data_IF_726471582773
#
_entry.id   IF_726471582773
#
_cell.length_a   1.000
_cell.length_b   1.000
_cell.length_c   1.000
_cell.angle_alpha   90.00
_cell.angle_beta   90.00
_cell.angle_gamma   90.00
#
_symmetry.space_group_name_H-M   'P 1'
#
loop_
_entity.id
_entity.type
_entity.pdbx_description
1 polymer ?
#
# COMPACT_ATOMS: atom_id res chain seq x y z
N UNK A 1 3.16 -25.04 -1.44
CA UNK A 1 3.70 -24.31 -2.21
C UNK A 1 2.99 -22.81 -2.33
N UNK A 2 3.87 -21.69 -1.83
CA UNK A 2 3.32 -20.59 -1.98
C UNK A 2 3.08 -19.53 -3.27
N UNK A 3 1.68 -19.20 -3.51
CA UNK A 3 1.30 -18.35 -4.88
C UNK A 3 3.09 -17.62 -5.08
N UNK A 4 3.01 -17.09 -6.25
CA UNK A 4 4.16 -16.36 -7.13
C UNK A 4 3.36 -15.07 -6.70
N UNK A 5 4.31 -14.54 -5.94
CA UNK A 5 4.08 -13.26 -5.80
C UNK A 5 3.47 -12.13 -7.27
N UNK A 6 2.16 -12.05 -7.60
CA UNK A 6 2.36 -10.74 -9.02
C UNK A 6 2.99 -9.58 -9.01
N UNK A 7 3.63 -9.68 -9.72
CA UNK A 7 4.05 -8.03 -10.16
C UNK A 7 3.08 -7.36 -10.69
N UNK A 8 3.46 -6.07 -10.13
CA UNK A 8 2.50 -5.09 -10.88
C UNK A 8 3.43 -3.88 -11.26
N UNK A 9 3.26 -3.23 -12.16
CA UNK A 9 3.49 -1.91 -12.56
C UNK A 9 2.82 -1.02 -12.59
N UNK A 10 2.92 0.64 -11.70
CA UNK A 10 2.50 1.63 -11.17
C UNK A 10 3.41 2.52 -11.74
N UNK A 11 2.94 3.51 -12.92
CA UNK A 11 3.49 4.94 -13.35
C UNK A 11 2.89 5.85 -12.14
N UNK A 12 3.67 6.65 -11.61
CA UNK A 12 3.66 7.46 -10.60
C UNK A 12 4.34 9.26 -11.18
N UNK A 13 3.59 10.36 -10.63
CA UNK A 13 4.21 11.45 -11.12
C UNK A 13 5.79 11.53 -10.41
N UNK A 14 6.66 12.17 -11.12
CA UNK A 14 7.82 12.20 -10.43
C UNK A 14 8.51 12.22 -8.85
N UNK A 15 7.43 13.19 -8.54
CA UNK A 15 7.75 14.12 -7.41
C UNK A 15 7.18 13.03 -6.14
N UNK A 16 5.94 12.35 -6.69
CA UNK A 16 5.65 11.29 -5.66
C UNK A 16 6.66 10.35 -5.46
N UNK A 17 7.40 9.56 -6.66
CA UNK A 17 8.03 8.67 -6.81
C UNK A 17 9.29 8.76 -5.72
N UNK A 18 9.80 10.43 -5.62
CA UNK A 18 11.04 11.32 -4.81
C UNK A 18 10.74 10.85 -3.57
N UNK A 19 9.37 11.05 -3.10
CA UNK A 19 9.20 11.47 -1.78
C UNK A 19 8.87 9.96 -1.54
N UNK A 20 8.37 8.94 -1.86
CA UNK A 20 8.69 7.72 -1.28
C UNK A 20 9.70 6.72 -1.57
N UNK A 21 10.61 7.28 -2.62
CA UNK A 21 12.38 7.04 -1.99
C UNK A 21 12.74 7.28 -1.10
N UNK A 22 12.56 8.85 -0.88
CA UNK A 22 13.27 9.19 0.53
C UNK A 22 12.82 8.63 1.99
N UNK A 23 11.45 8.24 1.51
CA UNK A 23 10.50 7.36 3.05
C UNK A 23 11.44 5.78 2.86
N UNK A 24 11.27 5.04 1.94
CA UNK A 24 11.88 3.94 1.62
C UNK A 24 13.00 3.80 2.08
N UNK A 25 14.16 5.05 2.07
CA UNK A 25 15.40 4.56 2.08
C UNK A 25 15.43 5.02 4.33
N UNK A 26 14.48 6.03 4.82
CA UNK A 26 14.39 6.24 6.33
C UNK A 26 14.11 4.99 6.98
N UNK A 27 13.13 4.12 6.31
CA UNK A 27 12.86 2.89 6.72
C UNK A 27 13.31 1.40 6.48
N UNK A 28 14.54 1.39 5.55
CA UNK A 28 15.38 0.16 5.23
C UNK A 28 14.13 -0.65 4.56
N UNK A 29 13.51 0.39 3.94
CA UNK A 29 12.23 -0.74 3.19
C UNK A 29 12.51 -0.44 1.49
N UNK A 30 11.66 -1.77 0.63
CA UNK A 30 11.19 -1.22 -1.01
C UNK A 30 10.14 -0.19 -0.99
N UNK A 31 10.24 0.52 -2.17
CA UNK A 31 9.27 1.53 -2.31
C UNK A 31 7.68 0.59 -2.40
N UNK A 32 8.01 -0.98 -3.13
CA UNK A 32 7.09 -1.68 -3.36
C UNK A 32 6.69 -2.05 -2.10
N UNK A 33 7.35 -2.48 -1.55
CA UNK A 33 6.55 -2.79 0.57
C UNK A 33 5.91 -1.45 0.91
N UNK A 34 6.03 -0.18 0.95
CA UNK A 34 5.49 1.04 0.93
C UNK A 34 4.19 0.90 0.58
N UNK A 35 4.16 0.68 -0.85
CA UNK A 35 3.07 0.70 -1.48
C UNK A 35 2.07 -0.16 -1.28
N UNK A 36 2.57 -1.74 -1.11
CA UNK A 36 1.61 -2.78 -0.46
C UNK A 36 1.25 -2.83 0.89
N UNK A 37 1.92 -1.76 1.97
CA UNK A 37 1.70 -1.81 3.15
C UNK A 37 0.57 -0.73 3.52
N UNK A 38 0.60 0.37 2.69
CA UNK A 38 -0.27 1.53 2.47
C UNK A 38 -1.56 1.02 1.28
N UNK A 39 -2.07 0.52 0.72
CA UNK A 39 -2.84 -0.71 -0.12
C UNK A 39 -3.54 -1.23 1.28
N UNK A 40 -2.74 -2.39 1.74
CA UNK A 40 -3.42 -2.90 2.95
C UNK A 40 -3.83 -1.84 4.19
N UNK A 41 -3.43 -0.97 4.43
CA UNK A 41 -4.15 -0.01 5.19
C UNK A 41 -5.59 0.61 4.65
N UNK A 42 -5.36 0.96 3.52
CA UNK A 42 -6.50 1.70 2.67
C UNK A 42 -7.42 0.39 2.76
N UNK A 43 -7.42 -0.63 2.57
CA UNK A 43 -8.21 -1.71 2.26
C UNK A 43 -8.99 -2.09 3.52
N UNK A 44 -7.96 -2.38 4.77
CA UNK A 44 -8.54 -2.46 6.01
C UNK A 44 -9.45 -1.42 6.64
N UNK A 45 -8.74 -0.37 6.35
CA UNK A 45 -9.78 1.30 6.94
C UNK A 45 -11.07 1.08 6.13
N UNK A 46 -11.17 0.66 5.02
CA UNK A 46 -12.47 1.10 4.25
C UNK A 46 -13.37 -0.20 4.68
N UNK A 47 -12.64 -1.43 4.71
CA UNK A 47 -13.26 -2.84 5.53
C UNK A 47 -14.17 -2.66 6.60
N UNK A 48 -13.44 -1.08 7.34
CA UNK A 48 -13.72 -0.90 8.65
C UNK A 48 -15.38 0.17 8.60
N UNK A 49 -15.23 0.79 7.89
CA UNK A 49 -15.98 1.97 7.05
C UNK A 49 -17.41 1.46 6.86
N UNK A 50 -17.19 0.08 5.85
CA UNK A 50 -18.72 -0.44 5.49
C UNK A 50 -18.86 -1.33 6.37
N UNK A 51 -18.94 -1.85 7.78
CA UNK A 51 -19.39 -2.06 8.91
C UNK A 51 -20.15 -1.63 10.02
N UNK A 52 -20.26 -0.26 9.89
CA UNK A 52 -20.81 0.56 10.67
C UNK A 52 -22.24 0.77 9.96
N UNK A 53 -22.81 0.18 9.33
CA UNK A 53 -24.09 0.28 9.02
C UNK A 53 -24.94 -1.23 9.29
N UNK A 54 -24.62 -2.31 10.12
CA UNK A 54 -25.59 -3.22 9.79
C UNK A 54 -25.19 -3.92 11.53
N UNK A 55 -26.04 -2.79 12.15
CA UNK A 55 -26.36 -3.66 13.56
C UNK A 55 -27.49 -3.10 13.60
N UNK A 56 -28.82 -3.49 13.21
CA UNK A 56 -30.13 -2.63 13.73
C UNK A 56 -30.87 -4.11 14.21
#
# INVERSE_FOLDING_TARGET
MSEPCKMFSVVLPFSVYEKLRAVARLNETSIGGLLREGANLLLRGKALDGQSKNTK
#
